data_IF_896590400259
#
_entry.id   IF_896590400259
#
_cell.length_a   1.000
_cell.length_b   1.000
_cell.length_c   1.000
_cell.angle_alpha   90.00
_cell.angle_beta   90.00
_cell.angle_gamma   90.00
#
_symmetry.space_group_name_H-M   'P 1'
#
loop_
_entity.id
_entity.type
_entity.pdbx_description
1 polymer ?
#
# COMPACT_ATOMS: atom_id res chain seq x y z
N UNK A 1 -2.84 10.78 -19.23
CA UNK A 1 -2.85 10.73 -17.89
C UNK A 1 -3.42 9.43 -17.26
N UNK A 2 -3.22 9.09 -16.77
CA UNK A 2 -3.71 7.82 -15.83
C UNK A 2 -4.82 8.02 -14.57
N UNK A 3 -5.97 7.73 -14.82
CA UNK A 3 -6.76 8.26 -13.94
C UNK A 3 -7.24 7.18 -12.83
N UNK A 4 -7.90 7.38 -11.90
CA UNK A 4 -8.32 6.21 -10.65
C UNK A 4 -9.51 5.69 -11.45
N UNK A 5 -9.93 4.52 -11.61
CA UNK A 5 -10.81 3.87 -12.04
C UNK A 5 -11.90 3.26 -10.92
N UNK A 6 -12.79 3.46 -11.54
CA UNK A 6 -13.92 3.09 -10.35
C UNK A 6 -14.18 2.30 -9.54
N UNK A 7 -13.63 0.93 -9.71
CA UNK A 7 -13.06 -0.38 -9.00
C UNK A 7 -12.13 0.44 -7.56
N UNK A 8 -10.95 1.22 -8.18
CA UNK A 8 -10.33 1.52 -7.19
C UNK A 8 -10.84 2.90 -6.19
N UNK A 9 -11.86 3.89 -6.82
CA UNK A 9 -12.16 4.19 -6.09
C UNK A 9 -13.21 3.51 -4.85
N UNK A 10 -14.07 3.09 -5.37
CA UNK A 10 -14.87 2.17 -4.32
C UNK A 10 -14.10 1.13 -3.44
N UNK A 11 -12.81 0.81 -3.16
CA UNK A 11 -12.14 -0.08 -2.46
C UNK A 11 -11.50 1.00 -1.25
N UNK A 12 -11.15 1.95 -2.32
CA UNK A 12 -10.13 2.96 -1.51
C UNK A 12 -11.12 3.65 -0.61
N UNK A 13 -12.38 4.05 -0.31
CA UNK A 13 -13.49 4.06 0.19
C UNK A 13 -13.40 3.70 1.26
N UNK A 14 -13.82 2.46 0.98
CA UNK A 14 -14.02 0.79 2.16
C UNK A 14 -12.62 0.96 3.01
N UNK A 15 -11.69 0.96 2.41
CA UNK A 15 -10.13 0.48 3.37
C UNK A 15 -10.38 1.94 3.98
N UNK A 16 -9.97 3.02 3.96
CA UNK A 16 -10.10 4.16 4.32
C UNK A 16 -11.19 4.32 5.64
N UNK A 17 -12.44 3.96 5.30
CA UNK A 17 -13.47 3.64 5.86
C UNK A 17 -13.45 2.62 7.38
N UNK A 18 -12.70 1.66 6.87
CA UNK A 18 -12.47 0.69 7.76
C UNK A 18 -11.06 1.26 8.50
N UNK A 19 -10.11 1.77 8.20
CA UNK A 19 -8.90 2.11 8.97
C UNK A 19 -9.38 3.32 9.59
N UNK A 20 -10.75 4.18 9.70
CA UNK A 20 -10.50 5.08 9.91
C UNK A 20 -11.92 4.13 11.07
N UNK A 21 -12.69 3.57 10.94
CA UNK A 21 -13.52 2.92 12.30
C UNK A 21 -12.58 2.15 13.37
N UNK A 22 -11.38 1.73 13.07
CA UNK A 22 -10.26 1.33 13.79
C UNK A 22 -9.33 2.47 14.43
N UNK A 23 -9.18 3.44 14.07
CA UNK A 23 -8.57 4.53 14.59
C UNK A 23 -6.81 4.37 14.12
N UNK A 24 -6.90 3.64 12.62
CA UNK A 24 -5.82 3.44 12.09
C UNK A 24 -4.87 4.80 11.29
N UNK A 25 -6.11 5.48 11.37
CA UNK A 25 -5.57 6.60 10.29
C UNK A 25 -4.82 7.98 11.84
N UNK A 26 -5.29 7.93 12.75
CA UNK A 26 -4.99 9.21 13.73
C UNK A 26 -4.06 8.53 14.63
N UNK A 27 -4.50 6.80 14.58
CA UNK A 27 -3.70 6.65 16.02
C UNK A 27 -2.22 5.49 15.75
N UNK A 28 -2.01 6.13 14.16
CA UNK A 28 -0.83 5.38 13.53
C UNK A 28 0.24 7.02 12.96
N UNK A 29 1.19 6.67 12.23
CA UNK A 29 1.44 7.37 11.37
C UNK A 29 2.40 6.81 10.08
N UNK A 30 2.52 7.58 9.34
CA UNK A 30 2.51 7.45 7.82
C UNK A 30 4.26 6.45 7.72
N UNK A 31 5.38 6.35 8.69
CA UNK A 31 6.52 5.95 9.15
C UNK A 31 5.80 4.43 9.24
N UNK A 32 4.85 4.03 10.41
CA UNK A 32 4.96 2.67 10.79
C UNK A 32 3.82 1.93 9.83
N UNK A 33 3.68 2.99 8.96
CA UNK A 33 2.84 2.34 7.14
C UNK A 33 4.01 2.09 6.57
N UNK A 34 4.61 2.87 6.08
CA UNK A 34 5.62 2.77 5.10
C UNK A 34 6.24 0.77 5.62
N UNK A 35 7.10 1.15 7.20
CA UNK A 35 7.26 -0.26 8.11
C UNK A 35 6.68 -1.22 7.23
N UNK A 36 5.05 -0.98 7.67
CA UNK A 36 4.27 -2.32 6.71
C UNK A 36 4.14 -2.78 5.61
N UNK A 37 4.05 -1.27 4.74
CA UNK A 37 4.44 -1.73 3.19
C UNK A 37 5.71 -2.10 2.64
N UNK A 38 6.80 -1.82 3.41
CA UNK A 38 8.05 -2.98 3.31
C UNK A 38 7.84 -3.87 3.80
N UNK A 39 7.30 -4.85 4.70
CA UNK A 39 7.05 -6.22 4.88
C UNK A 39 6.18 -6.73 4.11
N UNK A 40 5.27 -6.10 3.01
CA UNK A 40 4.36 -6.53 2.45
C UNK A 40 5.44 -6.65 1.00
N UNK A 41 5.87 -6.12 0.55
CA UNK A 41 7.01 -5.97 -0.95
C UNK A 41 8.29 -7.47 -0.42
N UNK A 42 8.01 -7.45 1.13
CA UNK A 42 9.05 -8.59 1.41
C UNK A 42 8.24 -9.84 1.26
N UNK A 43 7.09 -10.26 1.37
CA UNK A 43 6.35 -11.30 1.10
C UNK A 43 6.13 -11.57 -0.10
N UNK A 44 5.89 -10.33 -1.08
CA UNK A 44 6.35 -10.29 -2.30
C UNK A 44 7.07 -10.98 -3.06
N UNK A 45 8.35 -10.49 -2.98
CA UNK A 45 9.59 -11.02 -3.53
C UNK A 45 9.38 -12.73 -3.15
N UNK A 46 8.93 -13.11 -1.70
CA UNK A 46 9.07 -14.43 -1.28
C UNK A 46 8.05 -15.20 -2.35
N UNK A 47 6.25 -14.25 -2.26
CA UNK A 47 5.93 -15.72 -3.21
C UNK A 47 6.59 -15.67 -5.16
N UNK A 48 6.79 -14.44 -5.05
CA UNK A 48 7.44 -14.46 -6.57
C UNK A 48 8.54 -16.08 -6.51
N UNK A 49 9.88 -15.36 -5.69
CA UNK A 49 10.64 -16.95 -5.67
C UNK A 49 10.10 -18.36 -5.16
N UNK A 50 9.18 -18.38 -4.90
CA UNK A 50 8.73 -19.70 -4.44
C UNK A 50 7.56 -20.16 -5.49
N UNK A 51 7.35 -18.93 -6.41
CA UNK A 51 5.89 -19.19 -7.24
C UNK A 51 4.92 -19.84 -6.59
N UNK A 52 4.46 -19.12 -6.08
CA UNK A 52 3.27 -19.26 -5.16
C UNK A 52 2.14 -18.30 -5.49
N UNK A 53 1.19 -18.63 -5.74
CA UNK A 53 0.54 -17.79 -6.95
C UNK A 53 -0.67 -16.87 -6.02
N UNK A 54 -0.99 -17.81 -4.56
CA UNK A 54 -2.00 -17.59 -3.87
C UNK A 54 -1.59 -16.04 -2.85
N UNK A 55 -0.27 -16.28 -2.62
CA UNK A 55 0.44 -15.49 -1.75
C UNK A 55 0.94 -14.10 -2.89
N UNK A 56 1.23 -14.42 -3.65
CA UNK A 56 1.64 -13.79 -4.35
C UNK A 56 0.27 -12.63 -5.03
N UNK A 57 -0.68 -12.69 -5.23
CA UNK A 57 -2.08 -12.47 -5.01
C UNK A 57 -2.47 -11.65 -3.98
N UNK A 58 -2.33 -12.26 -2.15
CA UNK A 58 -2.85 -11.94 -1.64
C UNK A 58 -1.54 -10.36 -1.37
N UNK A 59 -0.46 -10.69 -1.39
CA UNK A 59 0.56 -9.68 -0.88
C UNK A 59 0.59 -8.43 -2.30
N UNK A 60 0.29 -8.62 -3.71
CA UNK A 60 -0.40 -7.20 -4.02
C UNK A 60 -1.54 -6.87 -2.87
N UNK A 61 -2.58 -7.46 -2.71
CA UNK A 61 -3.99 -6.79 -1.95
C UNK A 61 -3.26 -5.88 -0.67
N UNK A 62 -2.30 -6.84 -0.23
CA UNK A 62 -2.26 -5.78 1.15
C UNK A 62 -1.12 -4.67 0.87
N UNK A 63 -0.03 -5.06 -0.16
CA UNK A 63 0.73 -3.50 -0.45
C UNK A 63 -0.55 -2.78 -0.96
N UNK A 64 -1.68 -2.87 -1.74
CA UNK A 64 -2.13 -1.69 -1.96
C UNK A 64 -3.25 -1.25 -0.67
N UNK A 65 -3.38 -1.70 0.48
CA UNK A 65 -3.96 -1.84 1.39
C UNK A 65 -3.08 -0.38 2.01
N UNK A 66 -1.81 -1.01 2.40
CA UNK A 66 -1.00 -0.10 2.85
C UNK A 66 -0.55 1.06 2.45
N UNK A 67 -0.60 1.18 1.22
CA UNK A 67 -0.49 2.37 0.47
C UNK A 67 -1.80 3.24 0.54
N UNK A 68 -2.50 2.72 0.30
CA UNK A 68 -3.98 4.07 0.75
C UNK A 68 -4.19 4.52 1.86
N UNK A 69 -3.54 3.81 3.39
CA UNK A 69 -3.54 4.36 4.62
C UNK A 69 -2.52 5.30 4.22
N UNK A 70 -1.40 5.03 3.97
CA UNK A 70 -0.09 5.65 3.93
C UNK A 70 -0.23 6.95 3.29
N UNK A 71 -1.13 7.04 1.78
CA UNK A 71 -1.31 8.11 1.29
C UNK A 71 -2.26 9.15 2.19
N UNK A 72 -2.99 8.63 2.84
CA UNK A 72 -4.25 9.38 3.59
C UNK A 72 -3.28 9.85 5.07
N UNK A 73 -2.62 9.52 5.12
CA UNK A 73 -1.85 9.85 6.57
C UNK A 73 -0.80 10.64 5.55
N UNK A 74 -0.47 10.68 4.88
CA UNK A 74 0.61 11.84 4.79
C UNK A 74 -0.09 12.86 4.17
N UNK A 75 -1.39 13.14 3.77
CA UNK A 75 -2.19 13.84 2.87
C UNK A 75 -1.97 13.60 1.52
N UNK A 76 -1.54 12.79 1.30
CA UNK A 76 -1.55 12.93 -0.64
C UNK A 76 -2.88 11.91 -1.11
N UNK A 77 -3.54 12.63 -2.01
CA UNK A 77 -4.50 12.12 -2.41
C UNK A 77 -3.92 10.82 -4.08
N UNK A 78 -4.94 9.75 -3.58
CA UNK A 78 -4.77 8.91 -4.95
C UNK A 78 -4.34 9.62 -6.33
N UNK A 79 -5.52 10.27 -6.50
CA UNK A 79 -5.08 10.63 -8.09
C UNK A 79 -3.62 12.02 -8.02
N UNK A 80 -3.18 12.21 -6.99
CA UNK A 80 -1.78 13.31 -6.72
C UNK A 80 -0.92 12.29 -7.21
N UNK A 81 -0.89 11.04 -6.48
CA UNK A 81 -0.08 10.34 -6.60
C UNK A 81 -0.17 9.39 -8.21
N UNK A 82 -1.30 9.25 -8.81
CA UNK A 82 -1.24 8.99 -10.11
C UNK A 82 -0.15 9.58 -11.49
N UNK A 83 -0.86 11.06 -10.86
CA UNK A 83 -0.36 12.14 -11.86
C UNK A 83 1.00 12.37 -11.44
N UNK A 84 2.12 12.17 -10.48
CA UNK A 84 3.16 12.27 -10.13
C UNK A 84 3.90 11.21 -10.65
N UNK A 85 3.38 9.79 -10.63
CA UNK A 85 3.78 8.63 -11.82
C UNK A 85 4.55 8.74 -12.64
N UNK A 86 3.63 9.65 -13.75
CA UNK A 86 3.91 10.22 -15.24
C UNK A 86 5.43 10.53 -15.45
N UNK A 87 6.46 10.73 -14.61
CA UNK A 87 7.41 11.20 -14.62
C UNK A 87 8.77 10.37 -15.04
N UNK A 88 8.49 8.72 -14.97
CA UNK A 88 9.44 7.49 -14.66
C UNK A 88 8.44 7.27 -16.43
N UNK A 89 9.84 7.03 -17.17
CA UNK A 89 9.84 5.91 -18.03
C UNK A 89 9.81 4.40 -17.88
N UNK A 90 8.82 3.94 -17.39
CA UNK A 90 8.86 2.50 -17.73
C UNK A 90 9.11 1.16 -18.67
N UNK A 91 9.34 2.35 -19.73
CA UNK A 91 9.29 1.42 -20.85
C UNK A 91 10.51 0.53 -20.99
N UNK A 92 11.18 0.99 -20.12
CA UNK A 92 12.56 0.04 -19.94
C UNK A 92 12.38 -1.24 -18.89
N UNK A 93 12.49 -2.13 -20.24
CA UNK A 93 12.30 -3.65 -19.51
C UNK A 93 13.67 -3.89 -18.83
N UNK A 94 14.57 -2.87 -18.69
CA UNK A 94 15.24 -3.62 -17.87
C UNK A 94 15.23 -3.41 -16.09
N UNK A 95 14.17 -2.35 -15.74
CA UNK A 95 13.73 -2.09 -14.33
C UNK A 95 12.91 -3.28 -14.24
N UNK A 96 13.59 -4.36 -13.38
CA UNK A 96 12.33 -5.10 -12.73
C UNK A 96 12.12 -5.18 -11.80
N UNK A 97 10.53 -4.91 -11.31
CA UNK A 97 9.41 -4.71 -10.50
C UNK A 97 9.97 -4.06 -9.16
N UNK A 98 10.60 -5.43 -8.50
CA UNK A 98 11.21 -5.35 -7.26
C UNK A 98 12.33 -4.03 -7.01
N UNK A 99 13.22 -3.38 -8.08
CA UNK A 99 13.68 -2.57 -7.95
C UNK A 99 13.16 -1.08 -8.19
N UNK A 100 11.93 -1.23 -8.42
CA UNK A 100 11.17 -0.27 -8.69
C UNK A 100 10.41 0.36 -7.71
N UNK A 101 10.38 -0.96 -7.02
CA UNK A 101 9.49 -0.71 -5.52
C UNK A 101 10.41 -0.09 -4.71
N UNK A 102 11.92 -0.91 -4.59
CA UNK A 102 12.58 -0.17 -3.84
C UNK A 102 13.38 1.13 -3.83
N UNK A 103 12.71 2.25 -4.93
CA UNK A 103 12.82 2.76 -5.78
C UNK A 103 12.19 4.10 -4.70
N UNK A 104 10.57 3.46 -4.99
CA UNK A 104 9.42 4.10 -4.78
C UNK A 104 9.37 4.13 -2.96
N UNK A 105 9.76 3.22 -2.91
CA UNK A 105 9.98 3.23 -1.07
C UNK A 105 10.87 4.31 -0.10
N UNK A 106 12.13 3.89 -0.88
CA UNK A 106 12.84 5.01 -0.98
C UNK A 106 12.57 6.78 -1.23
N UNK A 107 11.89 6.78 -2.18
CA UNK A 107 10.96 8.56 -2.16
C UNK A 107 10.39 8.86 -1.31
N UNK A 108 9.14 7.18 -1.01
CA UNK A 108 8.58 8.11 0.21
C UNK A 108 9.17 8.13 1.50
N UNK A 109 10.12 7.13 1.88
CA UNK A 109 11.06 7.16 3.27
C UNK A 109 11.39 9.04 3.02
N UNK A 110 12.12 9.24 2.10
CA UNK A 110 12.78 10.75 2.18
C UNK A 110 11.65 11.68 1.70
N UNK A 111 10.44 11.24 1.26
CA UNK A 111 9.37 12.27 1.46
C UNK A 111 9.07 12.54 2.84
N UNK A 112 9.01 11.45 3.44
CA UNK A 112 8.56 11.73 5.17
C UNK A 112 9.87 12.77 5.71
N UNK A 113 11.28 12.14 5.45
CA UNK A 113 12.25 12.60 6.48
C UNK A 113 12.22 14.14 5.71
N UNK A 114 11.54 14.73 4.72
CA UNK A 114 11.77 16.05 4.68
C UNK A 114 10.34 17.00 4.45
N UNK A 115 9.13 16.15 4.62
CA UNK A 115 8.50 17.11 4.85
C UNK A 115 7.51 17.27 3.24
N UNK A 116 8.12 16.54 2.36
CA UNK A 116 8.23 16.81 1.04
C UNK A 116 6.60 15.94 0.54
N UNK A 117 5.70 16.77 0.16
CA UNK A 117 4.42 16.21 -0.81
C UNK A 117 4.94 15.96 -1.74
N UNK A 118 5.27 16.34 -2.68
CA UNK A 118 5.91 16.25 -3.80
C UNK A 118 6.64 14.60 -4.33
N UNK A 119 7.78 14.85 -3.26
CA UNK A 119 8.47 13.69 -3.33
C UNK A 119 7.23 12.34 -2.55
N UNK A 120 6.85 12.39 -1.94
CA UNK A 120 5.53 11.35 -1.26
C UNK A 120 5.00 11.40 -2.34
N UNK A 121 4.03 11.97 -3.24
CA UNK A 121 3.48 11.71 -4.11
C UNK A 121 4.27 10.91 -5.62
N UNK A 122 5.18 11.19 -5.91
CA UNK A 122 5.61 10.61 -6.56
C UNK A 122 6.22 8.95 -6.29
N UNK A 123 6.28 8.72 -4.89
CA UNK A 123 6.79 7.26 -4.67
C UNK A 123 6.01 6.87 -4.31
N UNK A 124 4.45 7.43 -3.72
CA UNK A 124 3.23 6.13 -3.80
C UNK A 124 2.72 5.92 -5.27
N UNK A 125 3.49 7.21 -6.50
CA UNK A 125 2.49 6.55 -7.72
C UNK A 125 3.43 5.90 -8.28
N UNK A 126 4.50 6.45 -8.07
CA UNK A 126 5.37 5.15 -8.73
C UNK A 126 5.17 3.47 -8.72
N UNK A 127 4.91 2.87 -6.76
CA UNK A 127 4.85 1.85 -6.33
C UNK A 127 3.18 1.71 -7.19
N UNK A 128 1.80 2.83 -6.80
CA UNK A 128 0.45 2.04 -7.67
C UNK A 128 1.10 1.43 -9.37
N UNK A 129 1.58 2.66 -9.82
CA UNK A 129 2.00 2.28 -11.07
C UNK A 129 2.53 0.27 -11.29
N UNK A 130 3.30 0.46 -10.70
CA UNK A 130 3.69 -0.83 -10.62
C UNK A 130 3.06 -2.01 -10.22
N UNK A 131 2.05 -1.84 -9.23
CA UNK A 131 0.93 -2.51 -9.05
C UNK A 131 -0.16 -2.65 -10.06
N UNK A 132 -0.10 -1.50 -10.43
CA UNK A 132 -1.38 -1.62 -11.75
C UNK A 132 -0.94 -2.69 -12.88
N UNK A 133 0.18 -2.65 -13.16
CA UNK A 133 0.74 -3.18 -14.42
C UNK A 133 0.48 -4.70 -14.45
N UNK A 134 0.28 -5.24 -13.03
CA UNK A 134 0.15 -6.51 -12.57
C UNK A 134 -1.71 -6.94 -13.49
N UNK A 135 -2.51 -5.47 -13.68
CA UNK A 135 -3.47 -5.66 -14.33
C UNK A 135 -4.53 -6.76 -13.46
N UNK A 136 -4.96 -7.67 -14.32
CA UNK A 136 -5.63 -9.11 -13.51
C UNK A 136 -5.28 -9.72 -11.89
N UNK A 137 -4.08 -9.69 -11.27
CA UNK A 137 -3.58 -9.73 -9.89
C UNK A 137 -4.00 -9.03 -9.31
N UNK A 138 -3.60 -7.64 -9.84
CA UNK A 138 -4.24 -6.30 -9.02
C UNK A 138 -5.39 -6.34 -8.67
N UNK A 139 -6.41 -6.41 -9.64
CA UNK A 139 -7.87 -6.27 -9.05
C UNK A 139 -8.32 -7.56 -7.97
N UNK A 140 -7.89 -8.53 -8.05
CA UNK A 140 -8.17 -9.71 -7.55
C UNK A 140 -7.50 -9.83 -6.00
N UNK A 141 -6.53 -9.34 -6.28
CA UNK A 141 -5.05 -8.73 -5.01
C UNK A 141 -6.31 -8.00 -4.01
N UNK A 142 -6.32 -6.85 -4.49
CA UNK A 142 -7.34 -5.35 -4.22
C UNK A 142 -8.65 -5.99 -3.61
N UNK A 143 -9.61 -7.00 -4.26
CA UNK A 143 -10.70 -7.25 -3.81
C UNK A 143 -10.57 -8.58 -2.47
N UNK A 144 -9.95 -9.33 -2.59
CA UNK A 144 -9.08 -10.54 -1.74
C UNK A 144 -8.63 -9.97 -0.51
N UNK A 145 -7.48 -8.67 -0.33
CA UNK A 145 -7.59 -7.91 0.79
C UNK A 145 -8.37 -7.26 1.31
N UNK A 146 -9.13 -6.76 0.51
CA UNK A 146 -10.53 -6.01 1.33
C UNK A 146 -11.33 -7.45 2.05
N UNK A 147 -11.77 -8.70 1.39
CA UNK A 147 -12.42 -9.85 1.61
C UNK A 147 -11.82 -10.18 2.82
N UNK A 148 -10.49 -10.18 3.20
CA UNK A 148 -9.79 -10.27 4.65
C UNK A 148 -10.03 -9.27 5.48
N UNK A 149 -9.79 -8.23 5.52
CA UNK A 149 -10.12 -7.18 6.66
C UNK A 149 -11.13 -6.42 6.92
N UNK A 150 -12.22 -6.80 6.29
CA UNK A 150 -13.72 -6.10 6.91
C UNK A 150 -14.05 -6.18 7.60
N UNK A 151 -13.63 -7.64 8.18
CA UNK A 151 -14.72 -8.08 9.60
C UNK A 151 -13.37 -8.07 10.66
N UNK A 152 -12.42 -8.02 9.87
CA UNK A 152 -10.88 -8.27 10.87
C UNK A 152 -11.27 -7.15 12.36
N UNK A 153 -11.68 -8.05 13.30
CA UNK A 153 -11.27 -6.99 14.94
C UNK A 153 -9.36 -6.91 15.37
N UNK A 154 -9.66 -5.83 16.11
CA UNK A 154 -8.57 -6.16 16.73
C UNK A 154 -8.45 -4.44 17.81
N UNK A 155 -7.08 -3.86 18.17
CA UNK A 155 -7.26 -2.32 18.73
C UNK A 155 -5.91 -2.03 18.36
N UNK A 156 -5.88 -0.68 18.88
CA UNK A 156 -4.56 -0.28 18.21
C UNK A 156 -3.74 -0.14 19.85
N UNK A 157 -2.39 -0.55 19.40
CA UNK A 157 -1.19 -0.93 20.61
C UNK A 157 -0.23 -0.16 20.49
N UNK A 158 0.60 0.65 20.75
CA UNK A 158 1.55 1.38 20.60
C UNK A 158 1.83 1.66 19.35
N UNK A 159 0.81 2.62 18.90
CA UNK A 159 0.13 2.77 17.14
C UNK A 159 0.53 2.08 15.95
N UNK A 160 0.33 1.01 16.66
CA UNK A 160 0.08 -0.35 15.45
C UNK A 160 -1.18 -0.80 15.90
N UNK A 161 -2.10 -1.37 14.83
CA UNK A 161 -3.32 -2.35 14.52
C UNK A 161 -2.62 -3.80 15.38
N UNK A 162 -3.42 -4.78 15.89
CA UNK A 162 -2.59 -5.64 16.41
C UNK A 162 -4.43 -6.64 16.42
N UNK A 163 -4.34 -7.38 15.61
CA UNK A 163 -5.33 -8.47 15.44
C UNK A 163 -5.97 -8.91 16.96
N UNK A 164 -6.87 -9.59 16.88
CA UNK A 164 -8.15 -9.88 17.87
C UNK A 164 -7.41 -11.47 18.59
N UNK A 165 -6.77 -12.05 17.21
CA UNK A 165 -6.08 -12.97 17.75
C UNK A 165 -4.65 -12.84 18.14
N UNK A 166 -4.31 -11.75 17.96
CA UNK A 166 -2.45 -11.78 18.31
C UNK A 166 -2.15 -10.69 19.61
N UNK A 167 -3.71 -10.50 20.15
CA UNK A 167 -3.73 -9.63 21.31
C UNK A 167 -3.28 -10.84 22.67
N UNK A 168 -2.07 -10.31 23.40
CA UNK A 168 -1.90 -11.50 24.56
C UNK A 168 -2.71 -10.62 25.78
N UNK A 169 -3.11 -12.15 26.72
CA UNK A 169 -4.06 -11.70 28.10
C UNK A 169 -2.96 -10.98 28.47
N UNK A 170 -4.38 -9.44 28.45
CA UNK A 170 -3.78 -8.33 29.46
C UNK A 170 -3.53 -7.21 29.00
N UNK A 171 -3.00 -6.90 27.19
CA UNK A 171 -2.96 -5.70 26.58
C UNK A 171 -4.43 -5.23 26.33
#
# INVERSE_FOLDING_TARGET
>A
MSQMTKFEEDYQRLVLQWANDRNIIDGSDNIKQLLKTLTEAGEFIDAVVSEDVDEFVDAIGDQWVTLVIGMEQSGVTYQKALDSAMCIDTSDDSLKNDTVILYAISCIADGILKDDKALLAQGYGIYLHVLRNLKTSFTFGVAAAWNTIKDRKGKMVNGVFVKESDLKDGQ
#
